data_IF_407405002210
#
_entry.id   IF_407405002210
#
_cell.length_a   1.000
_cell.length_b   1.000
_cell.length_c   1.000
_cell.angle_alpha   90.00
_cell.angle_beta   90.00
_cell.angle_gamma   90.00
#
_symmetry.space_group_name_H-M   'P 1'
#
loop_
_entity.id
_entity.type
_entity.pdbx_description
1 polymer ?
#
# COMPACT_ATOMS: atom_id res chain seq x y z
N UNK A 1 -14.27 -6.10 29.52
CA UNK A 1 -12.54 -6.23 29.39
C UNK A 1 -11.67 -5.74 30.37
N UNK A 2 -10.52 -6.43 30.41
CA UNK A 2 -9.83 -5.94 32.06
C UNK A 2 -8.67 -4.50 31.46
N UNK A 3 -8.84 -3.41 32.09
CA UNK A 3 -7.53 -2.52 31.90
C UNK A 3 -6.66 -3.37 31.66
N UNK A 4 -5.97 -2.66 30.60
CA UNK A 4 -4.57 -2.85 29.85
C UNK A 4 -3.39 -2.29 31.16
N UNK A 5 -2.77 -3.38 31.34
CA UNK A 5 -1.79 -3.15 32.77
C UNK A 5 -0.58 -2.28 31.98
N UNK A 6 -0.59 -1.88 30.75
CA UNK A 6 0.40 -1.63 29.93
C UNK A 6 1.91 -2.97 29.86
N UNK A 7 2.43 -2.30 28.94
CA UNK A 7 3.86 -3.42 28.41
C UNK A 7 5.04 -3.20 29.37
N UNK A 8 5.84 -3.85 29.82
CA UNK A 8 6.92 -3.18 29.98
C UNK A 8 7.84 -3.02 29.19
N UNK A 9 7.77 -3.15 27.21
CA UNK A 9 7.98 -3.05 26.48
C UNK A 9 7.48 -1.22 25.97
N UNK A 10 6.73 -0.83 26.19
CA UNK A 10 5.44 0.79 26.40
C UNK A 10 6.47 1.48 27.04
N UNK A 11 7.21 1.21 28.14
CA UNK A 11 8.30 2.26 28.78
C UNK A 11 9.37 2.44 27.73
N UNK A 12 9.44 1.66 27.22
CA UNK A 12 10.96 2.39 26.00
C UNK A 12 10.59 2.06 25.28
N UNK A 13 9.60 1.82 24.15
CA UNK A 13 9.09 2.26 22.50
C UNK A 13 7.84 1.93 22.75
N UNK A 14 6.82 3.15 22.94
CA UNK A 14 5.64 3.95 23.22
C UNK A 14 4.71 3.41 21.69
N UNK A 15 3.50 3.40 22.15
CA UNK A 15 2.56 3.47 20.76
C UNK A 15 2.59 4.55 19.61
N UNK A 16 3.36 5.69 20.51
CA UNK A 16 3.87 7.15 19.50
C UNK A 16 4.94 6.97 18.75
N UNK A 17 6.23 6.59 19.38
CA UNK A 17 7.03 6.35 19.03
C UNK A 17 6.90 5.06 17.49
N UNK A 18 6.37 4.13 17.50
CA UNK A 18 5.72 3.41 16.56
C UNK A 18 5.47 4.03 15.73
N UNK A 19 4.35 4.69 15.87
CA UNK A 19 3.49 5.61 14.68
C UNK A 19 4.78 6.62 13.88
N UNK A 20 5.48 6.69 14.76
CA UNK A 20 6.31 8.30 14.30
C UNK A 20 7.71 7.58 13.08
N UNK A 21 8.51 6.17 13.92
CA UNK A 21 8.76 5.69 13.04
C UNK A 21 8.37 4.65 12.05
N UNK A 22 7.30 4.27 12.04
CA UNK A 22 6.99 3.97 10.77
C UNK A 22 6.44 4.72 9.74
N UNK A 23 6.08 5.97 10.22
CA UNK A 23 6.31 7.09 9.42
C UNK A 23 6.89 7.70 8.77
N UNK A 24 8.15 7.33 9.20
CA UNK A 24 9.64 8.07 9.04
C UNK A 24 10.02 6.80 8.05
N UNK A 25 9.68 5.21 8.17
CA UNK A 25 10.17 4.09 6.97
C UNK A 25 9.16 4.25 6.34
N UNK A 26 8.24 4.96 6.02
CA UNK A 26 6.86 5.06 5.04
C UNK A 26 7.39 5.56 4.00
N UNK A 27 7.78 6.79 4.71
CA UNK A 27 8.32 7.71 4.06
C UNK A 27 9.30 7.77 2.97
N UNK A 28 10.69 6.80 3.65
CA UNK A 28 11.66 6.09 3.03
C UNK A 28 11.34 5.22 1.47
N UNK A 29 10.19 4.16 2.36
CA UNK A 29 9.86 3.32 0.84
C UNK A 29 9.30 4.27 -0.32
N UNK A 30 8.04 5.54 0.41
CA UNK A 30 8.08 5.97 -1.05
C UNK A 30 8.88 7.04 -1.90
N UNK A 31 9.52 7.66 -1.24
CA UNK A 31 10.77 8.21 -2.06
C UNK A 31 11.43 7.23 -2.82
N UNK A 32 11.72 6.08 -2.36
CA UNK A 32 12.42 4.80 -3.44
C UNK A 32 11.50 4.87 -4.90
N UNK A 33 10.47 5.35 -4.90
CA UNK A 33 9.48 4.95 -6.18
C UNK A 33 8.67 3.35 -5.97
N UNK A 34 9.08 2.72 -4.92
CA UNK A 34 9.05 1.40 -4.93
C UNK A 34 7.28 0.87 -4.81
N UNK A 35 7.08 1.57 -4.08
CA UNK A 35 5.19 1.86 -3.62
C UNK A 35 4.43 1.56 -5.40
N UNK A 36 3.19 0.09 -5.32
CA UNK A 36 2.88 0.63 -6.31
C UNK A 36 1.48 1.34 -6.11
N UNK A 37 1.45 2.32 -7.25
CA UNK A 37 0.72 3.24 -7.33
C UNK A 37 -0.69 3.01 -7.89
N UNK A 38 -1.48 1.61 -7.32
CA UNK A 38 -2.66 1.09 -8.38
C UNK A 38 -3.52 1.06 -7.72
N UNK A 39 -4.83 2.42 -7.45
CA UNK A 39 -5.91 2.12 -6.77
C UNK A 39 -6.39 0.87 -6.40
N UNK A 40 -6.81 0.13 -7.54
CA UNK A 40 -7.05 -1.36 -7.57
C UNK A 40 -6.47 -2.55 -6.67
N UNK A 41 -5.37 -2.37 -6.85
CA UNK A 41 -4.39 -3.18 -5.62
C UNK A 41 -4.13 -2.70 -4.29
N UNK A 42 -4.60 -1.62 -4.13
CA UNK A 42 -4.16 -0.70 -2.92
C UNK A 42 -5.85 -1.19 -1.98
N UNK A 43 -6.94 -1.02 -2.96
CA UNK A 43 -8.33 -1.13 -1.79
C UNK A 43 -8.43 -2.50 -2.00
N UNK A 44 -7.87 -3.29 -2.91
CA UNK A 44 -7.97 -5.04 -2.15
C UNK A 44 -7.05 -5.03 -1.34
N UNK A 45 -5.62 -4.57 -1.21
CA UNK A 45 -5.09 -4.86 0.04
C UNK A 45 -5.67 -4.64 1.12
N UNK A 46 -6.22 -3.39 1.52
CA UNK A 46 -6.92 -2.60 2.45
C UNK A 46 -7.32 -3.80 2.87
N UNK A 47 -8.75 -3.90 1.63
CA UNK A 47 -9.78 -4.65 2.53
C UNK A 47 -10.01 -6.02 2.90
N UNK A 48 -8.98 -6.54 2.58
CA UNK A 48 -8.49 -7.99 3.25
C UNK A 48 -8.00 -8.20 4.37
N UNK A 49 -6.71 -7.50 4.68
CA UNK A 49 -5.90 -6.68 5.58
C UNK A 49 -7.26 -6.57 6.90
N UNK A 50 -7.87 -5.07 6.69
CA UNK A 50 -9.00 -4.82 7.41
C UNK A 50 -9.79 -5.59 7.89
N UNK A 51 -10.70 -6.39 6.96
CA UNK A 51 -11.43 -7.91 6.94
C UNK A 51 -10.71 -8.96 8.23
N UNK A 52 -9.12 -9.25 8.33
CA UNK A 52 -8.13 -9.66 9.04
C UNK A 52 -8.04 -8.98 10.48
N UNK A 53 -8.10 -7.69 10.70
CA UNK A 53 -7.65 -6.77 11.66
C UNK A 53 -8.99 -6.79 12.67
N UNK A 54 -9.87 -6.27 11.90
CA UNK A 54 -11.49 -6.35 12.68
C UNK A 54 -11.75 -8.05 13.80
N UNK A 55 -10.72 -9.14 13.05
CA UNK A 55 -10.75 -10.52 14.14
C UNK A 55 -10.20 -10.26 15.06
N UNK A 56 -8.83 -9.50 15.55
CA UNK A 56 -8.39 -9.17 16.41
C UNK A 56 -8.54 -8.39 17.12
N UNK A 57 -7.67 -8.50 18.83
CA UNK A 57 -8.60 -7.75 20.16
C UNK A 57 -8.06 -6.59 19.80
N UNK A 58 -7.25 -5.74 19.54
CA UNK A 58 -6.55 -4.68 19.69
C UNK A 58 -7.15 -3.99 18.14
N UNK A 59 -7.88 -2.93 18.80
CA UNK A 59 -8.50 -1.90 17.83
C UNK A 59 -8.07 -0.51 17.80
N UNK A 60 -6.67 -0.06 18.67
CA UNK A 60 -5.77 0.90 18.86
C UNK A 60 -4.98 1.07 17.70
N UNK A 61 -4.50 0.31 16.75
CA UNK A 61 -3.86 0.41 15.46
C UNK A 61 -4.18 0.96 14.68
N UNK A 62 -3.97 2.14 13.88
CA UNK A 62 -4.15 2.27 12.49
C UNK A 62 -3.12 1.45 11.49
N UNK A 63 -4.16 0.70 10.55
CA UNK A 63 -3.41 -0.25 9.96
C UNK A 63 -3.33 0.02 8.45
N UNK A 64 -2.00 -0.08 7.47
CA UNK A 64 -2.20 0.16 6.38
C UNK A 64 -1.31 -0.77 5.44
N UNK A 65 -1.95 -1.27 3.89
CA UNK A 65 -1.72 -2.05 3.62
C UNK A 65 -1.29 -1.43 2.19
N UNK A 66 0.25 -2.03 2.03
CA UNK A 66 0.88 -1.57 0.44
C UNK A 66 1.48 -2.88 -0.08
N UNK A 67 0.96 -2.50 -1.13
CA UNK A 67 2.33 -3.31 -1.96
C UNK A 67 3.58 -2.56 -2.54
N UNK A 68 4.58 -3.86 -2.62
CA UNK A 68 5.94 -2.81 -3.23
C UNK A 68 6.62 -3.62 -4.40
N UNK A 69 6.80 -2.87 -5.29
CA UNK A 69 7.54 -3.64 -6.90
C UNK A 69 8.87 -4.22 -6.54
N UNK A 70 8.81 -5.80 -6.74
CA UNK A 70 10.03 -6.69 -5.92
C UNK A 70 8.93 -7.96 -6.45
N UNK A 71 10.46 -8.36 -7.19
CA UNK A 71 9.86 -9.78 -7.91
C UNK A 71 10.27 -10.79 -6.71
N UNK A 72 10.83 -10.48 -5.47
CA UNK A 72 11.42 -11.18 -4.23
C UNK A 72 9.96 -11.77 -3.49
N UNK A 73 9.69 -12.99 -2.95
CA UNK A 73 8.78 -13.28 -2.29
C UNK A 73 9.33 -12.95 -0.60
N UNK A 74 8.18 -11.72 -0.42
CA UNK A 74 8.42 -10.94 0.71
C UNK A 74 6.94 -10.50 1.32
N UNK A 75 6.96 -10.44 2.54
CA UNK A 75 5.91 -9.44 3.40
C UNK A 75 6.71 -9.03 4.32
N UNK A 76 6.32 -7.66 5.35
CA UNK A 76 6.80 -7.26 6.08
C UNK A 76 6.22 -6.31 6.90
N UNK A 77 6.09 -6.71 8.36
CA UNK A 77 5.85 -5.52 9.59
C UNK A 77 6.43 -4.62 9.72
N UNK A 78 6.00 -3.28 10.09
CA UNK A 78 6.56 -2.14 10.06
C UNK A 78 6.01 -1.19 11.73
N UNK A 79 7.01 -0.79 12.52
CA UNK A 79 6.04 -0.04 13.38
C UNK A 79 4.63 0.53 13.22
N UNK A 80 3.87 0.90 13.86
CA UNK A 80 2.30 1.69 13.67
C UNK A 80 1.56 1.41 12.30
N UNK A 81 2.11 -0.25 12.62
CA UNK A 81 0.96 -0.86 11.87
C UNK A 81 0.78 -0.75 9.82
N UNK A 82 1.96 -0.20 9.72
CA UNK A 82 1.98 -0.70 8.35
C UNK A 82 2.81 -1.97 7.56
N UNK A 83 1.98 -2.71 6.79
CA UNK A 83 2.14 -3.72 6.02
C UNK A 83 2.75 -3.97 4.75
N UNK A 84 3.66 -4.02 3.88
CA UNK A 84 4.32 -4.28 2.85
C UNK A 84 4.28 -5.49 2.35
N UNK A 85 3.79 -5.65 0.98
CA UNK A 85 3.72 -7.30 0.65
C UNK A 85 3.98 -6.75 -0.72
N UNK A 86 5.74 -7.73 -1.35
CA UNK A 86 6.34 -8.22 -2.27
C UNK A 86 5.22 -8.14 -4.16
N UNK A 87 5.20 -7.68 -4.72
CA UNK A 87 4.39 -8.20 -5.94
C UNK A 87 4.72 -9.79 -6.37
N UNK A 88 6.00 -10.32 -5.94
CA UNK A 88 6.37 -11.24 -5.77
C UNK A 88 5.53 -12.29 -5.12
N UNK A 89 5.60 -12.13 -3.69
CA UNK A 89 4.53 -12.69 -3.29
C UNK A 89 3.20 -12.85 -3.63
N UNK A 90 2.42 -11.77 -4.29
CA UNK A 90 1.47 -11.98 -4.65
C UNK A 90 1.35 -12.89 -5.64
N UNK A 91 2.36 -12.64 -7.10
CA UNK A 91 2.00 -13.88 -7.43
C UNK A 91 2.60 -15.44 -7.11
N UNK A 92 3.55 -15.28 -6.09
CA UNK A 92 3.48 -16.75 -5.87
C UNK A 92 2.42 -17.20 -4.98
N UNK A 93 1.43 -16.59 -4.81
CA UNK A 93 0.16 -16.95 -3.81
C UNK A 93 -0.79 -18.24 -4.89
N UNK A 94 -0.97 -19.20 -4.77
CA UNK A 94 -2.03 -19.87 -5.43
C UNK A 94 -3.34 -19.79 -5.17
N UNK A 95 -3.96 -19.10 -4.18
CA UNK A 95 -5.51 -18.62 -3.46
C UNK A 95 -5.22 -17.25 -2.55
N UNK A 96 -6.01 -16.63 -2.48
CA UNK A 96 -6.35 -15.75 -1.78
C UNK A 96 -6.13 -15.60 -0.35
N UNK A 97 -6.82 -17.43 -0.03
CA UNK A 97 -6.43 -17.52 1.35
C UNK A 97 -4.95 -17.73 1.69
N UNK A 98 -4.06 -18.08 0.42
CA UNK A 98 -2.43 -18.25 1.14
C UNK A 98 -2.18 -16.59 1.44
N UNK A 99 -2.82 -15.80 0.42
CA UNK A 99 -2.45 -14.30 0.45
C UNK A 99 -2.73 -14.11 1.84
N UNK A 100 -3.92 -14.51 2.13
CA UNK A 100 -4.77 -13.60 3.67
C UNK A 100 -4.09 -14.39 4.74
N UNK A 101 -3.71 -15.85 4.50
CA UNK A 101 -2.51 -16.25 5.50
C UNK A 101 -1.56 -15.85 6.05
N UNK A 102 -0.59 -14.64 4.78
CA UNK A 102 0.52 -14.04 5.44
C UNK A 102 -0.15 -12.58 5.59
N UNK A 103 -1.14 -12.68 5.23
CA UNK A 103 -1.01 -11.19 5.91
C UNK A 103 -1.61 -11.15 7.68
N UNK A 104 -1.96 -12.34 7.12
CA UNK A 104 -2.92 -12.66 8.95
C UNK A 104 -1.57 -12.74 9.65
N UNK A 105 -0.57 -13.60 9.26
CA UNK A 105 0.94 -13.68 10.08
C UNK A 105 1.39 -12.49 10.45
N UNK A 106 1.84 -11.04 9.63
CA UNK A 106 1.97 -10.01 9.68
C UNK A 106 1.20 -9.02 10.76
N UNK A 107 -0.30 -9.07 10.20
CA UNK A 107 -0.88 -8.66 11.47
C UNK A 107 -0.46 -9.28 12.89
N UNK A 108 -0.70 -10.59 13.06
CA UNK A 108 -0.55 -10.62 14.37
C UNK A 108 1.06 -10.14 14.93
N UNK A 109 2.49 -9.79 14.00
CA UNK A 109 3.33 -9.16 14.54
C UNK A 109 3.17 -8.08 15.00
N UNK A 110 2.25 -7.41 14.01
CA UNK A 110 1.72 -5.87 14.57
C UNK A 110 0.95 -6.14 16.41
N UNK A 111 0.12 -6.61 15.82
CA UNK A 111 -0.42 -6.54 17.39
C UNK A 111 -0.50 -7.15 18.91
N UNK A 112 0.62 -8.10 18.45
CA UNK A 112 1.15 -8.78 19.49
C UNK A 112 2.59 -7.56 20.01
N UNK A 113 3.22 -6.40 19.53
CA UNK A 113 4.09 -6.20 19.12
C UNK A 113 5.25 -6.27 19.77
N UNK A 114 5.57 -7.49 18.75
CA UNK A 114 6.70 -8.28 18.38
C UNK A 114 8.15 -7.48 17.95
N UNK A 115 8.08 -6.03 17.22
CA UNK A 115 8.92 -4.95 17.03
C UNK A 115 9.43 -4.65 18.68
N UNK A 116 8.43 -4.14 19.30
CA UNK A 116 8.29 -3.31 20.54
C UNK A 116 9.00 -4.04 21.63
N UNK A 117 8.75 -6.17 21.65
CA UNK A 117 9.34 -6.61 22.63
C UNK A 117 10.84 -7.06 22.41
N UNK A 118 11.11 -6.66 21.14
CA UNK A 118 12.59 -7.20 20.47
C UNK A 118 13.64 -5.95 20.61
N UNK A 119 13.15 -4.87 20.62
CA UNK A 119 13.54 -3.95 20.56
C UNK A 119 13.71 -3.58 23.12
N UNK A 120 12.76 -3.43 23.28
CA UNK A 120 12.75 -3.70 24.49
C UNK A 120 14.02 -5.02 25.27
N UNK A 121 13.45 -5.79 24.55
CA UNK A 121 15.07 -7.15 24.71
C UNK A 121 16.34 -6.88 24.46
N UNK A 122 16.35 -5.63 23.61
CA UNK A 122 18.07 -5.63 23.34
C UNK A 122 18.69 -4.24 23.69
N UNK A 123 17.84 -3.79 24.94
CA UNK A 123 17.88 -2.25 25.31
C UNK A 123 19.54 -1.76 25.55
N UNK A 124 20.28 -1.89 25.25
CA UNK A 124 21.35 -1.69 25.63
C UNK A 124 22.35 -0.36 24.70
N UNK A 125 21.49 -0.38 23.22
CA UNK A 125 21.72 0.57 22.25
C UNK A 125 20.21 1.73 22.60
N UNK A 126 20.48 2.88 22.13
CA UNK A 126 19.81 4.04 22.30
C UNK A 126 18.31 3.77 20.74
N UNK A 127 17.46 3.97 21.79
CA UNK A 127 15.85 3.52 21.09
C UNK A 127 16.37 4.23 19.34
N UNK A 128 16.89 5.17 19.13
CA UNK A 128 16.76 5.95 17.80
C UNK A 128 17.76 5.11 16.48
N UNK A 129 18.55 4.49 17.35
CA UNK A 129 20.15 3.83 17.03
C UNK A 129 19.02 2.21 16.14
N UNK A 130 18.31 1.85 17.02
CA UNK A 130 17.79 0.71 16.48
C UNK A 130 16.65 0.53 15.68
N UNK A 131 16.12 1.35 15.95
CA UNK A 131 14.92 1.91 14.85
C UNK A 131 15.38 2.47 13.76
N UNK A 132 16.52 3.29 13.46
CA UNK A 132 16.95 3.44 12.28
C UNK A 132 18.03 2.42 11.74
N UNK A 133 17.91 1.33 12.39
CA UNK A 133 18.73 0.29 11.71
C UNK A 133 17.88 -1.21 11.61
N UNK A 134 16.59 -0.40 12.20
CA UNK A 134 15.25 -1.36 11.60
C UNK A 134 14.75 -1.01 10.24
N UNK A 135 14.31 0.37 10.31
CA UNK A 135 14.33 1.27 8.79
C UNK A 135 15.15 0.93 8.16
N UNK A 136 16.58 0.95 8.31
CA UNK A 136 17.57 0.06 6.91
C UNK A 136 17.43 -0.86 6.56
N UNK A 137 17.03 -1.56 7.43
CA UNK A 137 17.57 -3.29 7.22
C UNK A 137 15.87 -3.32 6.33
N UNK A 138 14.70 -3.13 7.00
CA UNK A 138 13.52 -3.07 6.01
C UNK A 138 13.77 -1.98 4.43
N UNK A 139 14.09 -1.12 4.70
CA UNK A 139 13.95 -0.49 3.28
C UNK A 139 15.43 -1.40 2.48
N UNK A 140 16.21 -2.12 2.84
CA UNK A 140 16.88 -2.89 2.24
C UNK A 140 16.21 -4.37 1.78
N UNK A 141 15.16 -4.34 2.93
CA UNK A 141 14.53 -5.95 2.39
C UNK A 141 13.71 -5.49 1.42
N UNK A 142 13.15 -3.80 1.05
CA UNK A 142 12.14 -3.74 0.10
C UNK A 142 13.16 -3.43 -0.86
N UNK A 143 14.32 -3.72 -1.53
CA UNK A 143 15.32 -3.51 -2.41
C UNK A 143 15.57 -1.73 -2.80
N UNK A 144 15.37 -1.25 -1.31
CA UNK A 144 15.53 0.40 -1.67
C UNK A 144 17.14 0.41 -2.43
N UNK A 145 17.37 1.16 -3.58
CA UNK A 145 18.87 1.12 -3.77
C UNK A 145 19.40 2.44 -3.24
N UNK A 146 20.39 1.68 -2.63
CA UNK A 146 21.72 2.49 -1.90
C UNK A 146 21.85 3.40 -1.07
N UNK A 147 21.64 5.13 -2.03
CA UNK A 147 22.24 6.03 -1.27
C UNK A 147 21.84 6.89 -0.29
N UNK A 148 20.10 6.72 -0.16
CA UNK A 148 20.01 6.90 1.07
C UNK A 148 19.57 5.81 2.36
N UNK A 149 20.21 4.38 1.76
CA UNK A 149 20.06 3.12 2.68
C UNK A 149 21.30 2.87 3.36
N UNK A 150 22.44 3.55 2.27
CA UNK A 150 23.77 3.66 2.64
C UNK A 150 23.86 4.78 3.43
N UNK A 151 23.38 5.61 3.79
CA UNK A 151 23.20 7.16 4.93
C UNK A 151 23.27 6.49 6.20
N UNK A 152 21.88 5.74 5.87
CA UNK A 152 21.88 4.80 7.03
C UNK A 152 22.35 3.72 7.28
N UNK A 153 23.39 3.18 6.64
CA UNK A 153 24.18 1.97 7.17
C UNK A 153 25.36 2.35 7.31
N UNK A 154 25.89 3.44 6.88
CA UNK A 154 27.27 4.04 7.30
C UNK A 154 26.90 4.77 9.00
N UNK A 155 26.10 5.14 9.48
CA UNK A 155 25.39 5.32 10.68
C UNK A 155 25.95 4.13 11.28
N UNK A 156 25.46 2.71 10.74
CA UNK A 156 25.14 1.62 11.39
C UNK A 156 26.49 0.75 11.45
N UNK A 157 27.53 0.98 10.74
CA UNK A 157 28.82 -0.33 10.49
C UNK A 157 29.77 0.00 11.92
N UNK A 158 28.84 -0.02 12.90
CA UNK A 158 29.81 -0.09 14.23
C UNK A 158 28.73 -1.73 14.86
N UNK A 159 29.54 -2.65 14.43
CA UNK A 159 29.66 -3.99 15.05
C UNK A 159 28.11 -5.08 15.20
N UNK A 160 26.84 -4.40 14.79
CA UNK A 160 25.41 -4.76 15.28
C UNK A 160 24.91 -5.35 13.70
N UNK A 161 25.19 -5.27 12.60
CA UNK A 161 24.48 -5.37 11.53
C UNK A 161 24.26 -6.88 10.98
N UNK A 162 24.34 -7.61 11.79
CA UNK A 162 24.23 -9.02 11.22
C UNK A 162 23.50 -9.42 11.95
N UNK A 163 22.81 -9.12 13.30
CA UNK A 163 22.05 -9.56 14.10
C UNK A 163 20.36 -9.07 13.48
N UNK A 164 20.10 -9.73 12.21
CA UNK A 164 18.72 -10.11 11.59
C UNK A 164 17.65 -9.82 12.66
N UNK A 165 16.89 -9.31 12.76
CA UNK A 165 15.62 -9.15 13.89
C UNK A 165 15.51 -10.68 13.59
N UNK A 166 16.09 -11.63 14.03
CA UNK A 166 15.41 -13.10 14.39
C UNK A 166 14.14 -12.84 15.36
N UNK A 167 12.70 -12.74 14.54
CA UNK A 167 11.77 -12.96 15.76
C UNK A 167 12.05 -14.03 16.47
N UNK A 168 11.98 -13.79 17.89
CA UNK A 168 11.93 -15.41 17.99
C UNK A 168 11.16 -16.29 17.84
N UNK A 169 11.74 -18.10 17.77
CA UNK A 169 10.56 -19.29 17.19
C UNK A 169 9.37 -19.02 17.98
N UNK A 170 9.81 -18.37 19.64
CA UNK A 170 8.84 -18.32 19.95
C UNK A 170 7.70 -17.46 19.28
N UNK A 171 8.04 -16.04 19.10
CA UNK A 171 7.61 -15.14 18.26
C UNK A 171 6.50 -15.82 16.74
N UNK A 172 7.26 -16.21 16.31
CA UNK A 172 7.10 -16.75 15.09
C UNK A 172 5.51 -18.03 15.26
N UNK A 173 5.84 -19.03 15.97
CA UNK A 173 4.33 -19.90 16.34
C UNK A 173 3.34 -18.59 17.23
N UNK A 174 3.31 -17.74 17.87
CA UNK A 174 2.37 -16.59 18.20
C UNK A 174 1.29 -15.95 17.45
N UNK A 175 2.93 -15.62 16.15
CA UNK A 175 2.12 -15.16 15.26
C UNK A 175 1.41 -16.06 14.04
N UNK A 176 1.28 -17.30 14.14
CA UNK A 176 1.28 -18.45 13.54
C UNK A 176 -0.12 -18.37 14.05
N UNK A 177 -0.27 -18.15 16.00
CA UNK A 177 -1.23 -18.93 16.04
C UNK A 177 -2.60 -17.87 16.09
N UNK A 178 -2.19 -16.67 16.57
CA UNK A 178 -3.16 -15.46 16.59
C UNK A 178 -3.39 -15.07 14.94
N UNK A 179 -2.30 -15.45 14.03
CA UNK A 179 -2.93 -15.09 12.78
C UNK A 179 -4.19 -16.10 12.37
N UNK A 180 -3.64 -17.72 12.65
CA UNK A 180 -4.81 -18.79 12.07
C UNK A 180 -6.12 -18.14 12.31
N UNK A 181 -6.02 -17.73 14.02
CA UNK A 181 -7.34 -17.13 14.67
C UNK A 181 -8.39 -15.99 13.82
N UNK A 182 -7.17 -14.93 13.60
CA UNK A 182 -8.21 -13.82 12.99
C UNK A 182 -8.00 -14.47 11.38
N UNK A 183 -7.69 -15.14 10.54
CA UNK A 183 -7.85 -15.94 9.19
C UNK A 183 -9.03 -16.11 8.91
N UNK A 184 -9.29 -16.85 10.46
CA UNK A 184 -10.42 -17.87 10.37
C UNK A 184 -11.71 -17.12 10.33
N UNK A 185 -11.61 -16.12 11.42
CA UNK A 185 -12.75 -15.20 12.30
C UNK A 185 -12.98 -14.52 10.78
N UNK A 186 -11.78 -13.72 9.78
CA UNK A 186 -12.27 -13.20 9.09
C UNK A 186 -12.90 -13.78 8.04
N UNK A 187 -13.47 -14.94 7.61
CA UNK A 187 -13.90 -16.12 6.70
C UNK A 187 -12.83 -16.69 5.37
N UNK A 188 -11.78 -16.42 5.85
CA UNK A 188 -10.64 -17.49 4.61
C UNK A 188 -10.60 -18.91 5.12
N UNK A 189 -9.80 -19.88 4.33
CA UNK A 189 -9.80 -21.05 4.76
C UNK A 189 -8.59 -20.86 5.92
N UNK A 190 -8.38 -21.33 7.32
CA UNK A 190 -7.44 -21.31 8.20
C UNK A 190 -6.71 -21.89 7.41
N UNK A 191 -6.40 -22.78 6.69
CA UNK A 191 -5.08 -23.92 5.93
C UNK A 191 -4.59 -23.04 5.60
N UNK A 192 -5.03 -21.72 4.53
CA UNK A 192 -4.04 -20.85 3.71
C UNK A 192 -2.48 -20.62 4.16
N UNK A 193 -2.66 -20.69 5.11
CA UNK A 193 -1.07 -19.92 5.84
C UNK A 193 -0.23 -21.15 5.88
N UNK A 194 -0.94 -22.59 6.13
CA UNK A 194 -0.15 -23.57 6.29
C UNK A 194 0.32 -23.81 4.80
N UNK A 195 -0.59 -23.63 3.66
CA UNK A 195 -0.65 -23.89 2.17
C UNK A 195 0.36 -23.09 2.22
N UNK A 196 0.76 -21.93 2.08
CA UNK A 196 1.58 -20.86 1.53
C UNK A 196 2.88 -21.24 2.42
N UNK A 197 3.23 -21.96 3.34
CA UNK A 197 4.68 -22.49 3.96
C UNK A 197 4.87 -23.51 3.11
N UNK A 198 4.03 -24.52 2.97
CA UNK A 198 4.28 -25.93 1.83
C UNK A 198 4.62 -24.91 0.66
N UNK A 199 4.31 -24.27 0.17
CA UNK A 199 5.18 -23.23 -1.38
C UNK A 199 6.09 -23.03 -1.15
N UNK A 200 7.06 -22.66 0.01
CA UNK A 200 7.84 -21.95 0.13
C UNK A 200 9.22 -23.01 0.80
N UNK A 201 8.65 -24.36 1.81
CA UNK A 201 9.35 -24.96 1.77
C UNK A 201 10.10 -25.88 0.16
N UNK A 202 8.90 -26.28 -0.21
CA UNK A 202 8.68 -26.67 -1.86
C UNK A 202 10.03 -26.14 -2.47
N UNK A 203 9.51 -24.25 -2.35
CA UNK A 203 10.70 -24.14 -3.16
C UNK A 203 12.44 -24.01 -3.06
N UNK A 204 12.33 -24.00 -1.59
CA UNK A 204 14.11 -24.24 -1.01
C UNK A 204 14.47 -25.94 -1.35
N UNK A 205 13.56 -26.71 -1.85
CA UNK A 205 14.27 -28.04 -1.56
C UNK A 205 14.61 -28.04 -3.37
N UNK A 206 13.60 -27.72 -4.13
CA UNK A 206 13.44 -27.82 -6.19
C UNK A 206 14.69 -26.90 -6.24
N UNK A 207 15.56 -26.14 -5.79
CA UNK A 207 16.70 -24.83 -6.38
C UNK A 207 17.47 -24.70 -5.09
N UNK A 208 18.65 -25.82 -4.58
CA UNK A 208 19.23 -25.57 -3.63
C UNK A 208 20.07 -24.58 -3.96
N UNK A 209 20.85 -24.32 -5.07
CA UNK A 209 21.10 -23.46 -5.76
C UNK A 209 21.13 -21.91 -5.35
N UNK A 210 19.43 -21.87 -5.61
CA UNK A 210 19.34 -20.52 -5.47
C UNK A 210 19.13 -20.04 -3.45
N UNK A 211 19.30 -18.83 -3.64
CA UNK A 211 18.98 -18.10 -2.28
C UNK A 211 17.71 -18.65 -1.63
N UNK A 212 17.68 -18.91 0.22
CA UNK A 212 16.10 -18.89 0.38
C UNK A 212 15.32 -18.13 0.07
N UNK A 213 13.79 -17.94 -0.10
CA UNK A 213 13.21 -16.46 -0.70
C UNK A 213 13.27 -15.82 0.66
N UNK A 214 13.00 -14.57 0.72
CA UNK A 214 13.28 -13.37 1.50
C UNK A 214 12.50 -13.69 3.06
N UNK A 215 11.25 -14.14 2.49
CA UNK A 215 10.30 -14.51 3.61
C UNK A 215 11.01 -15.73 4.64
N UNK A 216 11.79 -16.55 3.91
CA UNK A 216 11.72 -17.65 4.63
C UNK A 216 13.32 -17.06 5.55
N UNK A 217 14.18 -15.88 5.05
CA UNK A 217 14.89 -15.33 6.21
C UNK A 217 14.98 -14.76 7.34
N UNK A 218 13.59 -13.71 6.96
CA UNK A 218 12.87 -13.31 7.82
C UNK A 218 12.20 -13.98 9.12
N UNK A 219 11.64 -14.81 8.29
CA UNK A 219 10.64 -15.86 8.83
C UNK A 219 10.48 -17.64 8.35
N UNK A 220 11.79 -17.54 9.40
CA UNK A 220 12.11 -18.93 9.24
C UNK A 220 11.07 -20.57 9.53
N UNK A 221 10.18 -21.00 7.93
CA UNK A 221 9.65 -21.98 8.13
C UNK A 221 9.89 -23.26 8.17
N UNK A 222 9.38 -24.10 9.52
CA UNK A 222 10.19 -25.39 9.48
C UNK A 222 8.64 -26.44 9.32
N UNK A 223 9.37 -27.42 9.09
CA UNK A 223 8.03 -29.13 9.28
C UNK A 223 7.40 -29.04 10.59
N UNK A 224 8.04 -28.34 11.52
CA UNK A 224 6.90 -27.81 12.70
C UNK A 224 6.24 -27.13 12.52
N UNK A 225 6.88 -25.74 12.37
CA UNK A 225 5.46 -24.51 12.04
C UNK A 225 4.47 -25.23 11.02
N UNK A 226 4.53 -25.58 9.91
CA UNK A 226 3.75 -26.29 8.59
C UNK A 226 2.75 -27.29 9.55
N UNK A 227 2.91 -28.25 10.38
CA UNK A 227 2.76 -29.16 10.69
C UNK A 227 1.91 -28.60 12.16
N UNK A 228 2.06 -27.57 13.12
CA UNK A 228 1.56 -26.97 13.93
C UNK A 228 0.46 -25.74 13.32
N UNK A 229 0.25 -25.32 12.50
CA UNK A 229 -0.28 -24.44 11.52
C UNK A 229 -0.97 -25.47 11.14
N UNK A 230 -1.41 -26.41 10.73
CA UNK A 230 -2.35 -27.59 10.16
C UNK A 230 -3.41 -28.04 11.36
N UNK A 231 -2.67 -28.27 12.36
CA UNK A 231 -3.23 -29.33 13.47
C UNK A 231 -4.25 -27.98 14.28
N UNK A 232 -3.96 -26.68 13.95
CA UNK A 232 -4.44 -25.47 14.60
C UNK A 232 -5.30 -24.52 13.54
N UNK A 233 -5.45 -24.92 12.73
CA UNK A 233 -6.36 -25.25 11.17
C UNK A 233 -7.52 -25.62 11.28
N UNK A 234 -7.19 -27.55 12.09
CA UNK A 234 -8.06 -28.57 12.28
C UNK A 234 -9.50 -27.82 13.38
N UNK A 235 -9.18 -26.89 14.22
CA UNK A 235 -9.89 -26.87 14.95
C UNK A 235 -10.88 -25.79 15.00
N UNK A 236 -10.89 -25.42 13.42
CA UNK A 236 -11.95 -24.26 12.58
C UNK A 236 -12.48 -24.95 11.82
N UNK A 237 -14.00 -24.33 11.36
CA UNK A 237 -14.29 -24.84 10.29
C UNK A 237 -13.64 -24.84 8.89
N UNK A 238 -13.59 -25.77 8.15
CA UNK A 238 -13.48 -25.83 6.61
C UNK A 238 -14.03 -25.05 5.79
N UNK A 239 -13.31 -23.69 5.59
CA UNK A 239 -14.34 -22.72 4.64
C UNK A 239 -13.36 -23.15 3.16
N UNK A 240 -14.65 -23.53 2.23
CA UNK A 240 -14.14 -23.69 1.01
C UNK A 240 -15.06 -22.48 -0.03
N UNK A 241 -14.28 -21.58 -0.51
CA UNK A 241 -14.41 -20.25 -1.08
C UNK A 241 -13.56 -19.99 -2.09
N UNK A 242 -14.09 -19.87 -3.32
CA UNK A 242 -13.65 -19.53 -4.76
C UNK A 242 -12.90 -18.10 -4.40
N UNK A 243 -11.62 -17.82 -4.93
CA UNK A 243 -11.28 -16.68 -4.91
C UNK A 243 -11.71 -15.53 -5.23
N UNK A 244 -11.91 -14.29 -4.51
CA UNK A 244 -12.23 -13.30 -5.34
C UNK A 244 -11.55 -12.47 -6.45
N UNK A 245 -12.81 -12.07 -7.03
CA UNK A 245 -12.87 -11.32 -8.61
C UNK A 245 -11.79 -10.34 -7.89
N UNK A 246 -11.48 -9.60 -6.50
CA UNK A 246 -10.93 -8.48 -6.63
C UNK A 246 -9.49 -9.28 -6.46
N UNK A 247 -8.67 -10.33 -5.59
CA UNK A 247 -8.08 -10.88 -5.75
C UNK A 247 -7.37 -11.01 -7.13
N UNK A 248 -8.38 -12.15 -8.24
CA UNK A 248 -7.83 -11.84 -9.28
C UNK A 248 -7.87 -10.76 -10.46
N UNK A 249 -8.46 -9.80 -10.35
CA UNK A 249 -8.04 -8.67 -10.78
C UNK A 249 -6.72 -7.76 -10.18
N UNK A 250 -6.61 -7.82 -8.84
CA UNK A 250 -5.40 -7.11 -8.47
C UNK A 250 -3.91 -8.13 -8.60
N UNK A 251 -3.92 -9.63 -8.74
CA UNK A 251 -3.26 -10.11 -9.25
C UNK A 251 -2.94 -9.88 -11.21
N UNK A 252 -3.92 -10.10 -11.37
CA UNK A 252 -3.89 -9.98 -13.31
C UNK A 252 -2.83 -8.43 -13.46
N UNK A 253 -3.50 -7.59 -13.20
CA UNK A 253 -2.81 -5.98 -13.02
C UNK A 253 -1.42 -5.92 -12.49
N UNK A 254 -0.54 -6.79 -11.30
CA UNK A 254 0.44 -6.90 -10.84
C UNK A 254 1.28 -7.85 -12.16
N UNK A 255 1.14 -9.00 -12.15
CA UNK A 255 1.48 -9.65 -13.43
C UNK A 255 1.62 -9.03 -14.95
N UNK A 256 0.89 -7.88 -15.25
CA UNK A 256 1.03 -7.19 -16.84
C UNK A 256 1.84 -6.37 -16.36
N UNK A 257 1.96 -6.01 -15.55
CA UNK A 257 3.09 -5.00 -14.99
C UNK A 257 4.27 -5.31 -14.30
N UNK A 258 4.70 -6.49 -14.07
CA UNK A 258 5.89 -7.28 -14.00
C UNK A 258 6.53 -7.59 -15.33
N UNK A 259 5.96 -7.47 -16.17
CA UNK A 259 7.03 -7.79 -17.57
C UNK A 259 7.72 -6.46 -18.09
N UNK A 260 9.11 -6.44 -18.60
CA UNK A 260 9.63 -5.93 -19.27
C UNK A 260 9.49 -5.17 -20.57
N UNK A 261 8.18 -5.59 -21.10
CA UNK A 261 7.69 -5.03 -22.10
C UNK A 261 5.94 -5.27 -22.17
N UNK A 262 5.54 -4.32 -22.52
CA UNK A 262 3.77 -4.84 -22.75
C UNK A 262 3.81 -5.81 -23.80
N UNK A 263 4.47 -5.98 -24.84
CA UNK A 263 4.50 -7.28 -25.61
C UNK A 263 4.24 -8.45 -24.82
N UNK A 264 5.48 -8.61 -24.23
CA UNK A 264 5.36 -9.94 -23.46
C UNK A 264 4.68 -10.02 -22.61
N UNK A 265 3.95 -9.49 -22.17
CA UNK A 265 2.49 -9.35 -21.31
C UNK A 265 1.61 -9.40 -22.12
N UNK A 266 1.16 -9.40 -23.52
CA UNK A 266 0.09 -10.06 -24.11
C UNK A 266 0.56 -11.32 -24.86
N UNK A 267 1.90 -11.31 -24.72
CA UNK A 267 2.28 -12.88 -25.39
C UNK A 267 2.12 -13.88 -24.33
N UNK A 268 1.98 -13.73 -22.98
CA UNK A 268 1.65 -14.34 -22.07
C UNK A 268 0.25 -14.60 -21.94
N UNK A 269 -0.85 -14.05 -22.19
CA UNK A 269 -2.12 -14.04 -21.53
C UNK A 269 -2.71 -14.58 -23.44
N UNK A 270 -2.04 -14.00 -24.48
CA UNK A 270 -1.88 -14.91 -25.88
C UNK A 270 -2.04 -16.58 -25.79
N UNK A 271 -1.04 -16.93 -25.12
CA UNK A 271 -0.57 -18.51 -24.89
C UNK A 271 -2.12 -19.46 -24.58
N UNK A 272 -2.99 -18.94 -23.85
CA UNK A 272 -4.38 -19.78 -23.92
C UNK A 272 -5.51 -19.11 -24.84
N UNK A 273 -6.15 -20.02 -25.76
CA UNK A 273 -6.90 -19.48 -26.47
C UNK A 273 -7.97 -18.69 -25.99
N UNK A 274 -8.54 -17.28 -26.34
CA UNK A 274 -9.68 -16.49 -25.55
C UNK A 274 -10.79 -17.36 -24.94
N UNK A 275 -11.21 -17.95 -26.05
CA UNK A 275 -12.55 -19.16 -25.47
C UNK A 275 -12.97 -20.40 -24.73
N UNK A 276 -10.89 -20.01 -24.02
CA UNK A 276 -10.30 -21.09 -23.44
C UNK A 276 -10.25 -20.35 -21.56
N UNK A 277 -10.23 -19.10 -21.82
CA UNK A 277 -9.92 -18.36 -20.59
C UNK A 277 -11.32 -17.62 -20.00
N UNK A 278 -11.25 -17.77 -18.64
CA UNK A 278 -12.01 -17.39 -17.62
C UNK A 278 -11.91 -15.66 -17.64
N UNK A 279 -12.98 -15.03 -16.93
CA UNK A 279 -12.81 -13.42 -16.77
C UNK A 279 -12.04 -12.64 -16.65
N UNK A 280 -10.81 -13.33 -15.42
CA UNK A 280 -9.74 -13.02 -15.10
C UNK A 280 -8.79 -12.93 -16.03
N UNK A 281 -8.49 -13.90 -16.82
CA UNK A 281 -7.67 -14.20 -17.96
C UNK A 281 -8.20 -13.09 -18.59
N UNK A 282 -9.28 -12.86 -19.23
CA UNK A 282 -9.61 -12.10 -20.42
C UNK A 282 -9.01 -10.73 -19.80
N UNK A 283 -9.57 -10.63 -18.52
CA UNK A 283 -9.37 -8.58 -17.61
C UNK A 283 -7.67 -8.57 -17.49
N UNK A 284 -7.11 -9.45 -17.57
CA UNK A 284 -5.39 -9.28 -18.02
C UNK A 284 -4.88 -9.47 -19.24
N UNK A 285 -5.57 -9.93 -19.84
CA UNK A 285 -5.69 -9.75 -21.11
C UNK A 285 -5.81 -8.22 -22.08
N UNK A 286 -6.75 -7.76 -21.54
CA UNK A 286 -7.36 -6.49 -21.55
C UNK A 286 -6.25 -5.16 -20.81
N UNK A 287 -6.06 -5.48 -20.14
CA UNK A 287 -5.10 -4.79 -19.68
C UNK A 287 -3.41 -4.63 -20.06
N UNK A 288 -2.81 -6.12 -20.62
CA UNK A 288 -2.17 -6.27 -21.42
C UNK A 288 -2.34 -5.69 -22.87
N UNK A 289 -3.25 -5.34 -23.53
CA UNK A 289 -3.76 -5.21 -24.66
C UNK A 289 -3.58 -3.42 -24.57
N UNK A 290 -4.49 -2.96 -23.36
CA UNK A 290 -4.09 -1.31 -23.01
C UNK A 290 -2.24 -1.22 -22.82
N UNK A 291 -1.76 -1.77 -22.39
CA UNK A 291 -0.41 -1.30 -21.76
C UNK A 291 0.38 -1.48 -23.39
N UNK A 292 0.16 -2.26 -24.28
CA UNK A 292 0.75 -2.17 -25.86
C UNK A 292 0.20 -1.32 -26.55
N UNK A 293 -1.01 -0.78 -26.60
CA UNK A 293 -1.83 0.11 -27.25
C UNK A 293 -3.02 -0.10 -28.26
N UNK A 294 -2.86 -1.45 -27.79
CA UNK A 294 -3.89 -2.13 -28.22
C UNK A 294 -5.53 -2.02 -27.92
N UNK A 295 -5.76 -0.73 -28.50
CA UNK A 295 -6.90 -0.24 -27.90
C UNK A 295 -8.32 -0.86 -27.84
N UNK A 296 -8.62 -1.17 -29.34
CA UNK A 296 -9.74 -1.70 -29.77
C UNK A 296 -9.78 -3.16 -29.15
N UNK A 297 -8.65 -3.77 -29.25
CA UNK A 297 -8.87 -5.32 -28.32
C UNK A 297 -9.08 -5.11 -27.31
N UNK A 298 -8.39 -4.48 -26.60
CA UNK A 298 -8.93 -4.29 -25.22
C UNK A 298 -10.67 -3.62 -24.71
N UNK A 299 -11.37 -2.83 -25.89
CA UNK A 299 -12.34 -1.95 -25.30
C UNK A 299 -12.87 -3.40 -25.66
N UNK A 300 -13.42 -4.49 -27.04
CA UNK A 300 -14.40 -5.32 -27.02
C UNK A 300 -14.03 -6.58 -26.22
N UNK A 301 -13.12 -6.62 -25.56
CA UNK A 301 -13.00 -7.68 -24.03
C UNK A 301 -13.41 -6.78 -23.03
N UNK A 302 -13.77 -5.82 -22.81
CA UNK A 302 -14.55 -5.04 -21.34
C UNK A 302 -15.89 -5.01 -21.80
N UNK A 303 -16.28 -4.60 -22.95
CA UNK A 303 -17.53 -5.11 -23.29
C UNK A 303 -18.35 -6.35 -23.15
N UNK A 304 -17.47 -7.35 -23.59
CA UNK A 304 -17.98 -8.87 -22.98
C UNK A 304 -17.88 -8.96 -21.91
N UNK A 305 -17.21 -8.43 -20.91
CA UNK A 305 -16.56 -8.55 -19.41
C UNK A 305 -17.67 -7.75 -18.55
N UNK A 306 -18.34 -6.64 -18.83
CA UNK A 306 -19.58 -5.99 -18.41
C UNK A 306 -21.01 -6.33 -19.02
N UNK A 307 -20.86 -7.06 -20.53
CA UNK A 307 -22.55 -8.02 -20.70
C UNK A 307 -22.15 -9.30 -19.46
N UNK A 308 -21.00 -9.98 -19.17
CA UNK A 308 -20.99 -11.05 -18.04
C UNK A 308 -21.19 -10.31 -16.36
N UNK A 309 -20.94 -9.67 -16.99
CA UNK A 309 -20.75 -9.07 -15.28
C UNK A 309 -20.93 -7.47 -14.89
N UNK A 310 -21.70 -6.76 -14.58
CA UNK A 310 -22.11 -4.82 -14.37
C UNK A 310 -21.05 -4.40 -12.95
N UNK A 311 -21.18 -5.75 -12.31
CA UNK A 311 -20.74 -5.32 -10.49
C UNK A 311 -19.19 -5.52 -10.84
N UNK A 312 -18.45 -5.51 -11.25
CA UNK A 312 -17.13 -5.47 -11.13
C UNK A 312 -16.73 -3.64 -12.11
N UNK A 313 -16.12 -3.65 -10.87
CA UNK A 313 -15.61 -1.89 -10.73
C UNK A 313 -14.37 -2.03 -11.76
N UNK A 314 -13.93 -2.42 -12.38
CA UNK A 314 -12.55 -2.69 -12.79
C UNK A 314 -12.72 -2.67 -14.27
N UNK A 315 -13.82 -3.38 -14.53
CA UNK A 315 -14.18 -3.84 -16.13
C UNK A 315 -14.78 -2.10 -16.57
N UNK A 316 -15.46 -1.23 -15.68
CA UNK A 316 -15.74 0.70 -15.78
C UNK A 316 -14.68 1.03 -16.16
N UNK A 317 -13.78 0.64 -15.27
CA UNK A 317 -12.27 1.60 -15.00
C UNK A 317 -11.83 1.29 -16.85
N UNK A 318 -11.53 0.03 -16.62
CA UNK A 318 -10.90 -0.45 -17.91
C UNK A 318 -11.51 0.27 -19.33
N UNK A 319 -12.62 -0.18 -19.44
CA UNK A 319 -13.63 0.04 -20.75
C UNK A 319 -13.63 1.69 -20.74
N UNK A 320 -13.75 2.94 -19.46
CA UNK A 320 -13.90 3.97 -19.57
C UNK A 320 -12.13 4.63 -20.04
N UNK A 321 -11.20 3.65 -19.63
CA UNK A 321 -9.96 4.48 -20.02
C UNK A 321 -9.44 4.45 -21.02
N UNK A 322 -9.59 3.03 -21.84
CA UNK A 322 -9.81 2.97 -23.18
C UNK A 322 -10.54 3.40 -24.27
N UNK A 323 -11.60 3.90 -23.82
CA UNK A 323 -12.33 4.91 -24.66
C UNK A 323 -11.55 6.49 -24.66
N UNK A 324 -10.77 7.22 -23.15
CA UNK A 324 -10.60 8.02 -23.56
C UNK A 324 -9.40 8.09 -24.40
N UNK A 325 -8.40 7.17 -24.16
CA UNK A 325 -7.02 6.35 -24.94
C UNK A 325 -7.81 6.06 -26.65
N UNK A 326 -9.03 5.92 -26.91
CA UNK A 326 -9.34 6.13 -28.70
C UNK A 326 -9.87 7.10 -28.86
N UNK A 327 -9.65 8.72 -28.24
CA UNK A 327 -10.20 9.36 -28.43
C UNK A 327 -11.78 9.50 -28.63
N UNK A 328 -12.49 8.84 -27.48
CA UNK A 328 -14.05 8.73 -27.79
C UNK A 328 -14.34 9.54 -26.00
N UNK A 329 -14.28 10.78 -25.26
CA UNK A 329 -14.53 11.41 -24.72
C UNK A 329 -16.56 11.08 -23.99
N UNK A 330 -16.95 11.06 -25.17
CA UNK A 330 -18.50 11.09 -24.88
C UNK A 330 -18.84 9.56 -24.30
N UNK A 331 -18.39 8.43 -24.69
CA UNK A 331 -18.58 7.48 -24.32
C UNK A 331 -17.99 6.91 -23.12
N UNK A 332 -16.31 7.48 -22.88
CA UNK A 332 -15.44 7.41 -21.63
C UNK A 332 -16.43 7.88 -20.52
N UNK A 333 -16.99 9.02 -20.52
CA UNK A 333 -17.60 10.37 -19.24
C UNK A 333 -18.94 9.51 -19.50
N UNK A 334 -20.03 8.56 -20.57
CA UNK A 334 -20.93 8.09 -19.83
C UNK A 334 -20.63 6.45 -19.25
N UNK A 335 -19.76 5.90 -19.79
CA UNK A 335 -19.29 4.82 -18.90
C UNK A 335 -18.93 5.17 -17.44
N UNK A 336 -17.88 6.17 -17.32
CA UNK A 336 -17.94 6.57 -15.90
C UNK A 336 -18.85 6.69 -15.31
N UNK A 337 -19.96 7.75 -15.65
CA UNK A 337 -21.16 8.59 -15.06
C UNK A 337 -21.98 7.24 -14.54
N UNK A 338 -21.99 6.25 -15.55
CA UNK A 338 -23.24 4.90 -15.27
C UNK A 338 -22.53 3.78 -14.25
N UNK A 339 -21.24 4.30 -14.23
CA UNK A 339 -20.11 3.44 -12.90
C UNK A 339 -20.64 4.14 -11.27
N UNK A 340 -20.51 4.91 -11.38
CA UNK A 340 -20.75 6.18 -10.33
C UNK A 340 -22.39 5.80 -9.81
N UNK A 341 -23.28 5.96 -10.69
CA UNK A 341 -24.54 5.62 -10.42
C UNK A 341 -24.43 4.20 -9.51
N UNK A 342 -23.52 3.16 -10.01
CA UNK A 342 -24.08 1.69 -9.26
C UNK A 342 -23.11 1.92 -8.09
N UNK A 343 -21.71 2.78 -7.99
CA UNK A 343 -20.41 2.93 -7.09
C UNK A 343 -20.29 4.09 -6.66
N UNK A 344 -21.20 4.58 -5.95
CA UNK A 344 -20.79 6.02 -5.03
C UNK A 344 -19.67 5.85 -4.95
N UNK A 345 -18.79 6.87 -4.49
CA UNK A 345 -17.52 6.89 -3.48
C UNK A 345 -16.36 6.12 -3.14
N UNK A 346 -16.85 4.59 -4.56
CA UNK A 346 -15.79 3.71 -4.57
C UNK A 346 -14.68 4.64 -5.28
N UNK A 347 -13.05 4.76 -4.02
CA UNK A 347 -12.19 5.14 -3.96
C UNK A 347 -11.63 4.85 -5.80
N UNK A 348 -11.25 3.86 -6.10
CA UNK A 348 -10.60 3.17 -7.32
C UNK A 348 -11.24 4.28 -8.41
N UNK A 349 -12.44 3.92 -8.25
CA UNK A 349 -13.44 4.99 -9.71
C UNK A 349 -13.31 6.27 -9.64
N UNK A 350 -13.37 6.93 -8.37
CA UNK A 350 -13.41 8.30 -8.94
C UNK A 350 -11.92 8.97 -8.78
N UNK A 351 -11.08 8.17 -8.51
CA UNK A 351 -9.67 8.47 -8.77
C UNK A 351 -9.50 8.62 -10.18
N UNK A 352 -9.61 7.39 -10.83
CA UNK A 352 -9.73 7.07 -12.41
C UNK A 352 -10.22 8.30 -12.95
N UNK A 353 -11.41 8.22 -12.68
CA UNK A 353 -12.61 9.34 -13.57
C UNK A 353 -12.17 10.45 -13.25
N UNK A 354 -11.41 11.02 -11.61
CA UNK A 354 -11.32 12.58 -12.23
C UNK A 354 -10.10 12.65 -12.42
N UNK A 355 -9.07 11.80 -12.85
CA UNK A 355 -7.86 11.70 -13.74
C UNK A 355 -7.90 12.34 -15.05
N UNK A 356 -9.15 11.55 -15.64
CA UNK A 356 -9.81 11.37 -17.17
C UNK A 356 -10.04 12.75 -17.39
N UNK A 357 -10.65 13.49 -16.29
CA UNK A 357 -11.70 14.79 -16.21
C UNK A 357 -10.63 15.44 -16.44
N UNK A 358 -9.69 15.62 -15.35
CA UNK A 358 -8.53 16.31 -15.79
C UNK A 358 -8.32 16.92 -17.22
N UNK A 359 -7.69 15.60 -17.99
CA UNK A 359 -7.18 15.07 -19.01
C UNK A 359 -8.04 15.72 -19.91
N UNK A 360 -9.15 15.59 -19.88
CA UNK A 360 -10.39 16.32 -20.91
C UNK A 360 -10.90 17.56 -20.52
N UNK A 361 -9.88 18.13 -19.79
CA UNK A 361 -10.35 19.70 -19.42
C UNK A 361 -11.29 19.83 -18.26
N UNK A 362 -12.13 18.71 -18.05
CA UNK A 362 -13.10 19.30 -16.51
C UNK A 362 -12.93 19.12 -15.32
N UNK A 363 -11.14 20.03 -15.38
CA UNK A 363 -11.01 19.66 -13.69
C UNK A 363 -11.98 20.21 -12.31
N UNK A 364 -12.85 21.08 -12.36
CA UNK A 364 -13.41 21.37 -11.57
C UNK A 364 -14.26 20.17 -11.33
N UNK A 365 -15.23 19.18 -12.02
CA UNK A 365 -15.50 18.34 -11.74
C UNK A 365 -14.88 16.81 -10.83
N UNK A 366 -13.80 16.92 -11.61
CA UNK A 366 -12.99 16.15 -11.32
C UNK A 366 -12.30 16.57 -9.16
N UNK A 367 -12.00 17.64 -9.20
CA UNK A 367 -11.87 18.38 -8.06
C UNK A 367 -13.31 18.24 -6.83
N UNK A 368 -14.96 18.34 -7.72
CA UNK A 368 -15.81 18.19 -6.96
C UNK A 368 -15.95 16.91 -6.44
N UNK A 369 -15.74 15.68 -7.20
CA UNK A 369 -15.64 14.31 -7.09
C UNK A 369 -14.93 14.05 -6.21
N UNK A 370 -13.53 14.27 -6.03
CA UNK A 370 -12.59 14.06 -4.97
C UNK A 370 -12.98 14.86 -3.65
N UNK A 371 -12.94 16.19 -3.42
CA UNK A 371 -13.83 16.33 -2.59
C UNK A 371 -14.99 15.53 -1.38
N UNK A 372 -15.67 15.42 -2.49
CA UNK A 372 -16.66 14.45 -1.85
C UNK A 372 -16.26 13.12 -1.23
N UNK A 373 -14.96 12.10 -2.06
CA UNK A 373 -14.82 11.31 -1.71
C UNK A 373 -13.61 11.49 -0.18
N UNK A 374 -13.10 12.85 -0.08
CA UNK A 374 -11.99 13.10 0.76
C UNK A 374 -13.16 13.02 2.16
N UNK A 375 -14.00 13.66 1.97
CA UNK A 375 -15.14 14.09 3.41
C UNK A 375 -15.90 13.00 3.83
N UNK A 376 -15.59 11.25 2.64
CA UNK A 376 -16.20 9.69 3.25
C UNK A 376 -15.29 8.95 3.49
N UNK A 377 -14.25 9.14 2.92
CA UNK A 377 -13.00 8.14 2.92
C UNK A 377 -11.94 8.69 3.20
N UNK A 378 -11.13 8.20 4.55
CA UNK A 378 -9.49 8.58 4.93
C UNK A 378 -9.05 8.15 3.32
N UNK A 379 -7.54 9.81 3.30
CA UNK A 379 -6.87 9.53 2.11
C UNK A 379 -6.23 8.86 2.20
N UNK A 380 -5.98 8.27 1.22
CA UNK A 380 -4.05 8.18 1.03
C UNK A 380 -3.12 9.38 0.02
N UNK A 381 -1.96 9.77 0.32
CA UNK A 381 -1.34 10.79 -0.12
C UNK A 381 -1.73 10.99 -1.43
N UNK A 382 -1.25 10.03 -2.60
CA UNK A 382 -1.58 10.06 -3.77
C UNK A 382 -3.12 10.35 -4.03
N UNK A 383 -3.83 10.17 -3.21
CA UNK A 383 -5.42 10.74 -3.70
C UNK A 383 -5.40 12.24 -3.43
N UNK A 384 -4.61 12.98 -1.95
CA UNK A 384 -4.59 14.05 -1.98
C UNK A 384 -3.76 14.98 -2.91
N UNK A 385 -2.72 14.51 -3.25
CA UNK A 385 -1.74 14.38 -4.97
C UNK A 385 -2.62 15.38 -5.69
N UNK A 386 -3.54 14.04 -6.41
CA UNK A 386 -4.48 14.12 -6.64
C UNK A 386 -5.56 15.33 -7.16
N UNK A 387 -5.67 15.54 -5.40
CA UNK A 387 -6.81 16.79 -5.27
C UNK A 387 -5.89 17.82 -5.87
N UNK A 388 -4.66 18.42 -5.45
CA UNK A 388 -4.24 19.28 -5.41
C UNK A 388 -4.09 20.12 -6.83
N UNK A 389 -3.93 18.80 -7.67
CA UNK A 389 -3.40 18.55 -9.40
C UNK A 389 -5.07 19.19 -9.68
N UNK A 390 -6.23 18.59 -9.22
CA UNK A 390 -7.65 18.95 -9.75
C UNK A 390 -7.72 20.46 -9.03
N UNK A 391 -7.41 20.76 -8.36
CA UNK A 391 -7.38 22.28 -8.07
C UNK A 391 -6.67 23.29 -8.21
N UNK A 392 -5.54 22.80 -8.72
CA UNK A 392 -4.41 23.72 -9.93
C UNK A 392 -4.92 23.58 -11.23
N UNK A 393 -5.15 22.86 -11.71
CA UNK A 393 -5.91 22.14 -13.49
C UNK A 393 -7.62 23.29 -12.94
N UNK A 394 -8.17 23.86 -12.03
CA UNK A 394 -9.25 24.37 -11.92
C UNK A 394 -9.30 25.64 -11.60
N UNK A 395 -7.76 26.13 -11.37
CA UNK A 395 -7.35 27.93 -11.21
C UNK A 395 -7.89 27.98 -9.65
N UNK A 396 -7.74 27.10 -9.10
CA UNK A 396 -7.61 27.17 -7.28
C UNK A 396 -6.50 26.74 -6.42
N UNK A 397 -5.75 27.94 -7.32
CA UNK A 397 -4.46 28.08 -6.71
C UNK A 397 -3.99 27.82 -5.08
N UNK A 398 -5.05 28.74 -4.41
CA UNK A 398 -4.97 28.76 -3.23
C UNK A 398 -5.43 27.03 -2.50
N UNK A 399 -6.24 26.44 -3.12
CA UNK A 399 -6.25 25.47 -2.84
C UNK A 399 -5.66 24.08 -2.97
N UNK A 400 -4.86 24.24 -4.25
CA UNK A 400 -3.93 23.75 -4.66
C UNK A 400 -2.71 23.65 -3.36
N UNK A 401 -2.18 24.51 -3.35
CA UNK A 401 -1.01 24.64 -2.47
C UNK A 401 -2.03 24.03 -0.73
N UNK A 402 -2.56 24.02 -0.85
CA UNK A 402 -3.06 23.78 0.98
C UNK A 402 -3.21 22.16 0.42
N UNK A 403 -3.72 21.27 0.18
CA UNK A 403 -3.49 19.98 -0.51
C UNK A 403 -2.26 19.86 -0.85
N UNK A 404 -1.27 20.15 -1.36
CA UNK A 404 0.11 19.72 -1.56
C UNK A 404 0.69 19.86 -0.33
N UNK A 405 0.39 20.49 0.93
CA UNK A 405 0.74 20.54 2.17
C UNK A 405 0.70 19.88 2.80
N UNK A 406 -1.02 19.23 2.64
CA UNK A 406 -1.44 18.43 3.13
C UNK A 406 -1.03 17.01 2.76
N UNK A 407 -0.50 16.98 0.93
CA UNK A 407 0.34 15.83 1.18
C UNK A 407 1.46 15.62 1.71
N UNK A 408 2.67 16.58 1.70
CA UNK A 408 3.56 16.49 2.33
C UNK A 408 3.85 16.19 3.80
N UNK A 409 2.42 16.43 4.43
CA UNK A 409 2.53 16.14 6.00
C UNK A 409 2.69 14.70 5.64
N UNK A 410 1.47 13.79 4.71
CA UNK A 410 1.46 12.83 5.27
C UNK A 410 2.42 11.98 4.70
N UNK A 411 2.98 12.37 3.77
CA UNK A 411 4.78 11.67 3.86
C UNK A 411 5.83 11.85 4.60
N UNK A 412 5.48 13.01 5.76
CA UNK A 412 6.39 12.99 6.84
C UNK A 412 7.17 14.60 6.58
N UNK A 413 7.22 15.06 5.28
CA UNK A 413 7.76 16.18 5.33
C UNK A 413 7.11 17.54 5.53
N UNK A 414 7.21 17.52 7.27
CA UNK A 414 7.05 19.14 8.11
C UNK A 414 7.13 19.86 7.15
N UNK A 415 8.58 20.23 6.47
CA UNK A 415 9.16 21.87 5.81
C UNK A 415 8.68 22.02 4.89
N UNK A 416 8.55 20.78 3.95
CA UNK A 416 7.51 21.34 2.40
C UNK A 416 6.44 21.09 2.63
N UNK A 417 5.42 21.18 3.83
CA UNK A 417 3.97 21.22 4.49
C UNK A 417 4.16 22.92 4.52
N UNK A 418 5.20 23.27 5.49
CA UNK A 418 4.38 24.63 5.59
C UNK A 418 5.19 25.77 4.66
N UNK A 419 6.06 25.41 3.69
CA UNK A 419 6.69 26.12 2.63
C UNK A 419 5.67 26.32 1.61
N UNK A 420 4.69 25.20 1.29
CA UNK A 420 3.25 25.40 0.46
C UNK A 420 1.68 25.99 1.02
N UNK A 421 2.11 26.22 2.23
CA UNK A 421 1.21 26.60 2.98
C UNK A 421 1.62 28.38 2.94
N UNK A 422 3.19 28.50 3.18
CA UNK A 422 3.67 29.99 2.66
C UNK A 422 3.32 30.45 1.72
N UNK A 423 3.48 29.85 0.62
CA UNK A 423 3.28 30.43 -1.05
C UNK A 423 1.86 30.93 -0.98
N UNK A 424 0.98 29.93 -0.48
CA UNK A 424 -0.60 30.06 -0.75
C UNK A 424 -0.78 31.28 0.39
N UNK A 425 0.01 31.64 1.53
CA UNK A 425 -0.43 32.89 2.20
C UNK A 425 0.00 33.86 1.27
N UNK A 426 1.09 34.21 0.34
CA UNK A 426 1.40 35.16 -0.31
C UNK A 426 0.79 35.50 -1.70
N UNK A 427 -0.60 34.58 -1.65
CA UNK A 427 -1.74 34.65 -3.17
C UNK A 427 -2.27 36.15 -3.26
N UNK A 428 -1.76 36.87 -3.51
CA UNK A 428 -2.40 38.38 -4.35
C UNK A 428 -4.54 38.26 -3.88
N UNK A 429 -5.09 36.74 -3.93
CA UNK A 429 -6.70 37.14 -4.51
C UNK A 429 -6.81 35.90 -3.12
N UNK A 430 -6.05 35.92 -2.13
CA UNK A 430 -6.50 34.63 -0.90
C UNK A 430 -7.65 35.38 0.01
N UNK A 431 -8.43 34.72 0.11
CA UNK A 431 -9.94 35.07 0.82
C UNK A 431 -9.29 34.93 2.37
N UNK A 432 -9.67 35.74 3.46
CA UNK A 432 -9.47 35.79 4.67
C UNK A 432 -10.07 34.32 5.50
N UNK A 433 -10.82 33.57 5.31
CA UNK A 433 -10.88 32.39 6.05
C UNK A 433 -9.81 31.42 5.39
N UNK A 434 -9.77 31.76 4.54
CA UNK A 434 -8.38 30.65 3.39
C UNK A 434 -7.18 30.84 4.50
N UNK A 435 -6.69 32.46 4.62
CA UNK A 435 -5.52 32.69 5.42
C UNK A 435 -5.68 32.28 6.81
N UNK A 436 -6.66 32.59 7.68
CA UNK A 436 -7.08 31.58 8.77
C UNK A 436 -6.42 30.47 8.66
N UNK A 437 -7.12 29.47 8.41
CA UNK A 437 -6.88 28.32 8.02
C UNK A 437 -5.59 27.77 8.23
N UNK A 438 -5.07 28.47 6.85
CA UNK A 438 -3.20 28.40 6.39
C UNK A 438 -2.38 28.60 7.78
N UNK A 439 -2.19 29.81 8.25
CA UNK A 439 -1.97 30.60 9.38
C UNK A 439 -2.27 28.97 10.52
N UNK A 440 -3.32 29.09 10.63
CA UNK A 440 -3.67 27.81 12.42
C UNK A 440 -2.80 26.78 11.84
N UNK A 441 -3.01 25.94 10.78
CA UNK A 441 -2.10 24.89 9.82
C UNK A 441 -0.79 24.97 10.19
N UNK A 442 -0.19 25.73 9.55
CA UNK A 442 1.10 26.10 10.23
C UNK A 442 1.50 26.17 11.42
N UNK A 443 0.72 27.00 12.49
CA UNK A 443 1.38 27.39 13.76
C UNK A 443 1.03 25.57 14.23
N UNK A 444 -0.19 24.85 13.63
CA UNK A 444 0.25 23.12 14.61
C UNK A 444 0.68 22.40 13.71
N UNK A 445 1.54 22.68 12.81
CA UNK A 445 2.50 21.87 12.12
C UNK A 445 3.94 22.21 12.94
N UNK A 446 4.12 23.53 13.71
CA UNK A 446 5.30 23.44 13.79
C UNK A 446 5.26 23.19 15.48
N UNK A 447 3.99 22.59 16.06
CA UNK A 447 4.30 21.93 17.25
C UNK A 447 5.10 20.59 17.15
N UNK A 448 4.68 19.35 16.08
CA UNK A 448 5.39 18.63 15.89
C UNK A 448 6.91 18.93 15.32
N UNK A 449 7.67 19.42 15.47
CA UNK A 449 8.97 20.35 14.71
C UNK A 449 9.64 20.34 15.64
N UNK A 450 11.11 19.49 15.37
CA UNK A 450 12.35 19.81 16.31
C UNK A 450 12.70 21.18 16.19
N UNK A 451 13.60 21.63 17.63
CA UNK A 451 14.22 23.42 17.35
C UNK A 451 14.93 23.29 16.26
N UNK A 452 15.75 21.91 15.71
CA UNK A 452 17.04 22.04 14.62
C UNK A 452 16.68 22.50 13.32
N UNK A 453 14.64 21.46 12.84
CA UNK A 453 13.95 22.35 11.85
C UNK A 453 13.44 23.16 11.89
N UNK A 454 13.13 23.57 12.57
CA UNK A 454 12.98 25.08 13.15
C UNK A 454 13.98 26.48 12.43
N UNK A 455 14.92 25.67 13.23
CA UNK A 455 16.35 26.90 12.66
C UNK A 455 16.50 26.85 11.14
N UNK A 456 16.41 25.58 10.73
CA UNK A 456 16.96 25.20 9.35
C UNK A 456 15.69 26.06 8.40
N UNK A 457 14.45 26.25 9.07
CA UNK A 457 13.56 26.19 7.90
C UNK A 457 13.59 28.30 7.97
N UNK A 458 14.13 28.46 8.89
CA UNK A 458 14.37 30.39 8.93
C UNK A 458 15.46 30.65 8.09
N UNK A 459 16.49 29.38 7.92
CA UNK A 459 17.12 29.71 7.01
C UNK A 459 17.43 29.88 5.70
N UNK A 460 16.06 28.71 4.71
CA UNK A 460 16.23 28.56 3.74
C UNK A 460 15.15 29.25 2.59
N UNK A 461 15.52 29.83 1.94
CA UNK A 461 14.41 30.67 0.99
C UNK A 461 13.15 29.60 0.80
N UNK A 462 11.87 30.04 0.19
CA UNK A 462 11.04 29.35 -0.49
C UNK A 462 11.25 28.81 -2.19
N UNK A 463 11.09 27.49 -2.09
CA UNK A 463 11.30 26.77 -3.09
C UNK A 463 9.68 27.02 -4.15
N UNK A 464 10.02 27.14 -5.70
CA UNK A 464 8.83 27.76 -6.30
C UNK A 464 8.02 26.48 -7.12
N UNK A 465 7.18 27.14 -7.76
CA UNK A 465 5.66 26.61 -8.41
C UNK A 465 6.22 25.17 -9.42
N UNK A 466 7.25 25.12 -9.87
CA UNK A 466 8.03 24.29 -10.82
C UNK A 466 7.52 23.12 -10.78
N UNK A 467 7.14 21.94 -10.00
CA UNK A 467 7.43 20.85 -9.68
C UNK A 467 5.46 20.66 -9.79
N UNK A 468 4.34 21.46 -10.07
CA UNK A 468 3.39 20.79 -10.54
C UNK A 468 2.76 20.60 -12.09
N UNK A 469 3.92 20.49 -13.00
CA UNK A 469 3.73 20.45 -14.24
C UNK A 469 4.26 19.14 -14.68
N UNK A 470 4.88 17.80 -14.26
CA UNK A 470 5.46 16.67 -14.26
C UNK A 470 4.29 15.78 -13.78
#
# INVERSE_FOLDING_TARGET
>A
KLPDMGSPADAIFSANDEARIGRMIMQSIRASGQVVEDPLVTEYLNEIGSRIVAQTNEGDHDFTFFAVEDPRINAFALPGGYIGVHTGLIDATRSEDELAGVLAHEVAHVTQRHIARAVHANSRQSLLTTAMMLGAMIAAAAGADSDAVQGAIAIAQGTAAQQQINFTRTNEYEADRVGISALAGAGFDPYGMASFFEVMSRQQTTSPEMRAPEFMRTHPVTTARIAEARSRAKDYPLIRSDDSTSYGIARARLIVASFDTPEEAVTYYEKRPYENQNSIERYGRAVAYQADGRYWEALDIYKDLLESNTSVIAYHIGMGETLVALDQPRDAIATFEKALALFPRNAPLVIAYSERLIELGDPIRAHTLLLDLLNNVPPTPEQVRLIARAASAAGEEAEAYYYMAEYQLMIGDLTGGINYLQQALQLPELQEIQRIRFEARIDFIREFMTEEQLKMMQSSRPVGLAALQE
#
